data_IF_263081709523
#
_entry.id   IF_263081709523
#
_cell.length_a   1.000
_cell.length_b   1.000
_cell.length_c   1.000
_cell.angle_alpha   90.00
_cell.angle_beta   90.00
_cell.angle_gamma   90.00
#
_symmetry.space_group_name_H-M   'P 1'
#
loop_
_entity.id
_entity.type
_entity.pdbx_description
1 polymer ?
#
# COMPACT_ATOMS: atom_id res chain seq x y z
N UNK A 1 1.86 13.43 2.25
CA UNK A 1 0.87 12.23 1.74
C UNK A 1 0.57 10.76 2.46
N UNK A 2 0.11 10.10 2.51
CA UNK A 2 -0.24 8.86 2.85
C UNK A 2 -0.60 7.81 1.74
N UNK A 3 -0.18 6.33 2.63
CA UNK A 3 -0.45 5.65 1.64
C UNK A 3 -1.55 4.28 2.42
N UNK A 4 -2.66 4.05 2.37
CA UNK A 4 -3.38 2.83 3.26
C UNK A 4 -3.33 1.77 2.25
N UNK A 5 -2.45 0.57 2.87
CA UNK A 5 -1.90 -0.59 2.02
C UNK A 5 -2.79 -1.89 2.49
N UNK A 6 -4.24 -2.28 2.08
CA UNK A 6 -4.51 -3.40 2.78
C UNK A 6 -5.25 -4.38 1.09
N UNK A 7 -6.33 -4.51 1.67
CA UNK A 7 -7.36 -5.78 0.46
C UNK A 7 -6.81 -4.67 -0.33
N UNK A 8 -7.54 -3.52 -0.59
CA UNK A 8 -7.40 -2.60 -1.64
C UNK A 8 -6.09 -1.36 -1.20
N UNK A 9 -5.81 -0.19 -1.74
CA UNK A 9 -4.97 0.18 -1.70
C UNK A 9 -4.88 2.12 -2.00
N UNK A 10 -4.41 3.07 -1.55
CA UNK A 10 -5.06 4.30 -1.63
C UNK A 10 -3.83 4.73 -1.53
N UNK A 11 -3.06 6.29 -2.32
CA UNK A 11 -2.53 7.13 -2.07
C UNK A 11 -3.02 8.50 -1.89
N UNK A 12 -3.03 8.66 -0.98
CA UNK A 12 -3.53 10.64 -0.87
C UNK A 12 -2.91 11.21 -0.90
N UNK A 13 -2.95 12.25 -1.06
CA UNK A 13 -2.06 13.89 -1.60
C UNK A 13 -1.98 14.94 -1.20
N UNK A 14 -2.40 15.96 -0.60
CA UNK A 14 -2.52 16.78 0.18
C UNK A 14 -2.42 17.61 -1.07
N UNK A 15 -2.98 19.02 -1.99
CA UNK A 15 -2.52 19.10 -3.02
C UNK A 15 -2.86 20.71 -2.76
N UNK A 16 -2.43 21.65 -3.48
CA UNK A 16 -2.37 23.22 -2.90
C UNK A 16 -2.90 24.03 -4.31
N UNK A 17 -3.05 23.68 -5.55
CA UNK A 17 -3.48 24.05 -6.72
C UNK A 17 -4.53 23.00 -7.62
N UNK A 18 -5.01 22.85 -8.16
CA UNK A 18 -6.35 22.60 -9.46
C UNK A 18 -5.58 21.65 -10.08
N UNK A 19 -6.02 20.38 -10.17
CA UNK A 19 -5.05 19.38 -10.80
C UNK A 19 -5.75 19.70 -12.10
N UNK A 20 -5.40 18.79 -13.43
CA UNK A 20 -6.15 18.91 -14.41
C UNK A 20 -7.28 17.51 -13.99
N UNK A 21 -7.83 16.89 -15.21
CA UNK A 21 -9.08 16.04 -15.11
C UNK A 21 -8.53 14.93 -15.52
N UNK A 22 -8.41 13.88 -14.35
CA UNK A 22 -7.76 12.34 -14.76
C UNK A 22 -8.83 11.11 -14.08
N UNK A 23 -8.96 10.18 -14.63
CA UNK A 23 -10.45 9.17 -14.69
C UNK A 23 -9.64 8.29 -13.37
N UNK A 24 -8.55 7.91 -13.27
CA UNK A 24 -7.57 7.15 -12.71
C UNK A 24 -7.59 8.20 -10.91
N UNK A 25 -8.13 9.53 -10.75
CA UNK A 25 -7.62 10.05 -9.76
C UNK A 25 -8.92 10.79 -9.28
N UNK A 26 -9.23 10.61 -7.55
CA UNK A 26 -10.60 11.05 -7.48
C UNK A 26 -10.42 12.23 -6.90
N UNK A 27 -10.82 13.18 -6.34
CA UNK A 27 -10.68 14.56 -5.68
C UNK A 27 -11.45 14.53 -4.34
N UNK A 28 -10.33 14.57 -3.24
CA UNK A 28 -11.24 14.13 -1.74
C UNK A 28 -10.66 15.46 -1.15
N UNK A 29 -11.22 15.41 0.43
CA UNK A 29 -10.63 16.69 1.30
C UNK A 29 -10.39 16.09 2.26
N UNK A 30 -9.51 16.78 3.28
CA UNK A 30 -8.76 16.08 4.50
C UNK A 30 -10.13 16.96 5.59
N UNK A 31 -10.17 16.12 6.66
CA UNK A 31 -11.09 16.70 7.76
C UNK A 31 -10.94 18.31 7.78
N UNK A 32 -9.92 18.89 7.45
CA UNK A 32 -9.88 20.44 7.93
C UNK A 32 -10.31 20.84 6.23
N UNK A 33 -10.82 20.40 5.47
CA UNK A 33 -11.03 20.87 4.22
C UNK A 33 -10.16 21.26 2.84
N UNK A 34 -8.44 20.77 3.51
CA UNK A 34 -8.19 20.70 1.92
C UNK A 34 -8.03 19.95 0.98
N UNK A 35 -7.96 20.00 -0.32
CA UNK A 35 -7.96 19.24 -1.20
C UNK A 35 -6.86 18.12 -1.10
N UNK A 36 -7.48 17.17 -1.68
CA UNK A 36 -6.49 15.62 -1.94
C UNK A 36 -6.85 14.41 -2.83
N UNK A 37 -5.78 14.66 -3.56
CA UNK A 37 -5.82 14.23 -4.85
C UNK A 37 -5.28 12.28 -4.36
N UNK A 38 -6.79 11.27 -4.87
CA UNK A 38 -6.89 9.71 -4.15
C UNK A 38 -6.55 9.12 -5.31
N UNK A 39 -5.08 8.55 -5.09
CA UNK A 39 -5.67 7.18 -5.72
C UNK A 39 -6.03 5.94 -5.50
N UNK A 40 -7.17 5.18 -6.38
CA UNK A 40 -7.42 4.41 -5.40
C UNK A 40 -7.41 3.08 -6.03
N UNK A 41 -6.77 2.04 -5.93
CA UNK A 41 -6.50 0.79 -6.59
C UNK A 41 -7.42 -0.20 -5.36
N UNK A 42 -8.50 -0.99 -6.22
CA UNK A 42 -9.19 -2.06 -5.64
C UNK A 42 -8.09 -3.45 -5.21
N UNK A 43 -6.68 -3.73 -5.93
CA UNK A 43 -6.29 -4.72 -5.48
C UNK A 43 -4.87 -4.26 -5.07
N UNK A 44 -4.71 -5.06 -3.99
CA UNK A 44 -3.22 -4.71 -3.41
C UNK A 44 -2.81 -6.24 -2.41
N UNK A 45 -3.22 -6.53 -1.82
CA UNK A 45 -2.59 -8.12 -0.69
C UNK A 45 -3.66 -8.79 -1.27
N UNK A 46 -4.49 -8.76 -1.70
CA UNK A 46 -5.78 -10.24 -1.86
C UNK A 46 -5.12 -11.34 -2.50
N UNK A 47 -4.69 -11.20 -3.60
CA UNK A 47 -3.84 -12.44 -4.30
C UNK A 47 -2.65 -12.72 -3.98
N UNK A 48 -1.93 -11.48 -2.91
CA UNK A 48 -0.46 -12.07 -2.19
C UNK A 48 -0.89 -13.18 -1.25
N UNK A 49 -2.16 -12.33 -0.38
CA UNK A 49 -2.89 -13.42 0.58
C UNK A 49 -3.07 -14.67 0.40
N UNK A 50 -3.73 -15.08 -0.61
CA UNK A 50 -4.07 -16.40 -1.61
C UNK A 50 -2.70 -17.19 -1.45
N UNK A 51 -1.25 -16.78 -1.91
CA UNK A 51 -0.36 -17.54 -2.12
C UNK A 51 0.14 -17.64 -0.73
N UNK A 52 0.38 -16.69 0.20
CA UNK A 52 0.62 -16.90 1.50
C UNK A 52 -0.15 -17.86 1.99
N UNK A 53 -1.66 -18.09 1.99
CA UNK A 53 -1.97 -18.78 2.60
C UNK A 53 -1.84 -20.43 2.35
N UNK A 54 -1.41 -20.58 0.90
CA UNK A 54 -0.94 -21.81 0.34
C UNK A 54 0.13 -22.24 0.78
N UNK A 55 1.08 -21.50 0.96
CA UNK A 55 2.43 -21.93 1.80
C UNK A 55 1.89 -22.14 3.64
N UNK A 56 1.00 -21.90 3.64
CA UNK A 56 0.14 -22.02 5.26
C UNK A 56 -0.09 -23.51 4.95
N UNK A 57 -1.25 -23.55 3.96
CA UNK A 57 -1.68 -25.03 3.61
C UNK A 57 -0.28 -26.09 3.51
N UNK A 58 0.63 -25.63 2.90
CA UNK A 58 1.22 -27.09 2.75
C UNK A 58 1.99 -27.25 4.38
N UNK A 59 2.42 -26.00 5.02
CA UNK A 59 2.88 -26.41 6.39
C UNK A 59 2.10 -27.16 7.36
N UNK A 60 0.47 -27.18 7.26
CA UNK A 60 -0.28 -28.06 7.75
C UNK A 60 -0.64 -29.45 7.07
N UNK A 61 -0.04 -29.59 5.99
CA UNK A 61 -0.12 -30.99 5.04
C UNK A 61 1.26 -31.97 5.75
N UNK A 62 2.20 -31.53 6.46
CA UNK A 62 3.10 -31.85 6.78
C UNK A 62 3.47 -31.96 8.02
N UNK A 63 2.13 -31.41 9.27
CA UNK A 63 2.07 -31.80 10.78
C UNK A 63 3.19 -30.45 11.08
N UNK A 64 3.18 -29.30 10.64
CA UNK A 64 3.78 -28.68 11.07
C UNK A 64 3.20 -27.25 11.77
N UNK A 65 3.09 -26.75 12.84
CA UNK A 65 1.90 -25.76 13.39
C UNK A 65 2.60 -24.36 12.77
N UNK A 66 1.02 -23.94 12.89
CA UNK A 66 1.16 -22.36 12.10
C UNK A 66 0.88 -21.36 12.61
N UNK A 67 2.36 -20.81 12.71
CA UNK A 67 2.24 -19.28 13.05
C UNK A 67 2.02 -18.08 11.70
N UNK A 68 1.46 -17.29 11.88
CA UNK A 68 0.60 -16.77 10.19
C UNK A 68 1.86 -15.41 10.60
N UNK A 69 1.92 -15.06 11.33
CA UNK A 69 3.18 -13.72 11.73
C UNK A 69 4.41 -13.86 11.44
N UNK A 70 4.84 -15.35 11.67
CA UNK A 70 5.93 -16.29 11.18
C UNK A 70 5.95 -16.13 9.52
N UNK A 71 4.60 -16.23 9.56
CA UNK A 71 4.76 -17.01 8.05
C UNK A 71 4.82 -15.76 7.26
N UNK A 72 4.15 -14.92 7.46
CA UNK A 72 4.23 -13.67 6.53
C UNK A 72 5.64 -13.32 6.84
N UNK A 73 6.43 -12.58 8.09
CA UNK A 73 7.64 -12.08 8.20
C UNK A 73 8.76 -13.14 7.58
N UNK A 74 8.80 -14.39 7.34
CA UNK A 74 9.64 -15.20 6.51
C UNK A 74 9.71 -15.10 4.65
N UNK A 75 8.26 -15.19 4.86
CA UNK A 75 7.83 -14.87 2.93
C UNK A 75 8.04 -13.40 2.68
N UNK A 76 7.82 -12.51 3.37
CA UNK A 76 8.11 -11.07 3.02
C UNK A 76 9.85 -10.48 3.40
N UNK A 77 10.63 -11.19 3.91
CA UNK A 77 11.79 -10.92 4.13
C UNK A 77 13.01 -11.26 3.54
N UNK A 78 12.61 -12.64 2.60
CA UNK A 78 12.77 -13.53 1.80
C UNK A 78 12.48 -13.11 0.32
N UNK A 79 11.60 -11.82 0.18
CA UNK A 79 11.48 -11.66 -1.17
C UNK A 79 12.60 -10.53 -1.36
N UNK A 80 12.73 -9.46 -0.27
CA UNK A 80 14.11 -8.48 -0.09
C UNK A 80 15.54 -9.07 -0.99
N UNK A 81 15.70 -10.51 -0.73
CA UNK A 81 16.64 -11.06 -1.43
C UNK A 81 16.72 -11.57 -2.80
N UNK A 82 15.53 -11.62 -3.52
CA UNK A 82 15.11 -11.31 -4.63
C UNK A 82 16.07 -10.64 -5.49
N UNK A 83 16.33 -10.91 -7.23
CA UNK A 83 16.36 -10.34 -8.07
C UNK A 83 15.72 -9.22 -8.06
N UNK A 84 16.47 -8.06 -8.66
CA UNK A 84 15.75 -6.48 -8.91
C UNK A 84 14.39 -6.68 -9.91
N UNK A 85 15.02 -7.79 -10.80
CA UNK A 85 13.82 -7.65 -12.26
C UNK A 85 12.99 -8.49 -11.25
N UNK A 86 12.85 -9.25 -10.50
CA UNK A 86 12.35 -10.91 -9.75
C UNK A 86 12.62 -11.89 -10.70
N UNK A 87 14.03 -11.85 -11.46
CA UNK A 87 13.96 -13.27 -11.76
C UNK A 87 13.16 -13.36 -13.29
N UNK A 88 12.62 -12.14 -13.42
CA UNK A 88 12.34 -12.05 -15.07
C UNK A 88 10.07 -12.84 -14.90
N UNK A 89 9.75 -13.27 -13.59
CA UNK A 89 8.88 -13.57 -13.27
C UNK A 89 7.88 -12.47 -12.84
N UNK A 90 6.44 -12.51 -13.96
CA UNK A 90 5.45 -11.50 -14.01
C UNK A 90 4.00 -12.27 -13.13
N UNK A 91 3.16 -10.99 -12.75
CA UNK A 91 2.26 -11.56 -11.76
C UNK A 91 1.27 -10.11 -12.21
N UNK A 92 -0.26 -10.31 -12.45
CA UNK A 92 -1.25 -9.41 -12.11
C UNK A 92 -2.10 -9.93 -10.83
N UNK A 93 -2.39 -8.99 -9.99
CA UNK A 93 -2.96 -9.45 -8.68
C UNK A 93 -4.39 -8.99 -8.67
N UNK A 94 -5.02 -9.12 -9.58
CA UNK A 94 -6.36 -8.65 -10.15
C UNK A 94 -7.30 -8.81 -9.86
N UNK A 95 -7.41 -9.72 -8.48
CA UNK A 95 -8.94 -10.23 -8.18
C UNK A 95 -10.08 -9.93 -8.49
N UNK A 96 -10.50 -8.32 -8.90
CA UNK A 96 -11.71 -7.51 -8.85
C UNK A 96 -11.21 -6.56 -10.35
N UNK A 97 -12.26 -6.06 -10.82
CA UNK A 97 -11.71 -5.09 -11.78
C UNK A 97 -10.80 -4.44 -11.09
N UNK A 98 -10.00 -3.03 -11.88
CA UNK A 98 -9.96 -2.02 -11.74
C UNK A 98 -9.72 -0.81 -12.33
N UNK A 99 -10.41 0.25 -11.73
CA UNK A 99 -10.56 0.94 -12.30
C UNK A 99 -9.51 2.18 -13.14
N UNK A 100 -8.01 2.41 -12.18
CA UNK A 100 -7.24 2.70 -12.36
C UNK A 100 -6.28 2.30 -14.03
N UNK A 101 -6.61 1.07 -14.54
CA UNK A 101 -6.37 0.50 -15.68
C UNK A 101 -7.28 0.12 -16.67
N UNK A 102 -8.74 1.15 -16.10
CA UNK A 102 -9.80 0.40 -16.29
C UNK A 102 -10.32 -1.03 -17.11
N UNK A 103 -9.96 -1.81 -16.40
CA UNK A 103 -10.29 -2.97 -16.17
C UNK A 103 -11.63 -3.35 -15.35
N UNK A 104 -12.57 -4.08 -16.33
CA UNK A 104 -14.09 -4.21 -15.10
C UNK A 104 -13.80 -5.19 -14.67
N UNK A 105 -13.00 -6.36 -14.84
CA UNK A 105 -13.15 -8.00 -14.28
C UNK A 105 -12.03 -8.02 -14.02
N UNK A 106 -11.76 -8.79 -12.39
CA UNK A 106 -10.10 -8.98 -13.04
C UNK A 106 -9.94 -10.61 -12.88
N UNK A 107 -8.79 -10.87 -12.72
CA UNK A 107 -8.09 -12.29 -13.35
C UNK A 107 -6.76 -12.63 -12.90
N UNK A 108 -6.43 -12.73 -11.59
CA UNK A 108 -5.00 -12.99 -11.55
C UNK A 108 -4.27 -13.95 -12.19
N UNK A 109 -3.16 -13.72 -12.49
CA UNK A 109 -2.72 -14.26 -13.73
C UNK A 109 -0.69 -14.61 -13.27
N UNK A 110 -0.18 -15.25 -12.72
CA UNK A 110 1.17 -15.48 -12.80
C UNK A 110 1.85 -16.05 -14.00
N UNK A 111 3.05 -15.35 -14.43
CA UNK A 111 3.19 -15.72 -15.52
C UNK A 111 4.86 -15.85 -15.57
N UNK A 112 5.29 -17.13 -15.95
CA UNK A 112 7.22 -17.18 -16.24
C UNK A 112 7.40 -18.07 -17.64
N UNK A 113 8.35 -17.60 -17.81
CA UNK A 113 9.30 -18.14 -19.29
C UNK A 113 10.02 -19.11 -18.77
N UNK A 114 10.63 -20.17 -19.52
CA UNK A 114 11.46 -21.20 -19.01
C UNK A 114 12.38 -20.67 -18.77
N UNK A 115 13.32 -19.54 -18.92
CA UNK A 115 14.74 -19.45 -18.82
C UNK A 115 14.45 -18.36 -17.20
N UNK A 116 13.31 -18.36 -16.83
CA UNK A 116 13.54 -16.98 -15.17
C UNK A 116 13.92 -17.51 -14.33
N UNK A 117 14.09 -16.99 -13.49
CA UNK A 117 14.82 -17.60 -11.96
C UNK A 117 13.58 -17.35 -11.32
N UNK A 118 12.79 -18.57 -11.26
CA UNK A 118 12.22 -18.52 -10.62
C UNK A 118 12.45 -19.64 -9.25
N UNK A 119 12.01 -18.76 -8.44
CA UNK A 119 13.27 -19.32 -6.43
C UNK A 119 12.02 -18.67 -5.96
N UNK A 120 11.72 -18.73 -4.88
CA UNK A 120 11.24 -18.42 -3.41
C UNK A 120 11.02 -16.93 -3.31
N UNK A 121 12.17 -16.51 -3.36
CA UNK A 121 12.64 -15.17 -3.24
C UNK A 121 11.63 -14.35 -4.17
N UNK A 122 12.39 -14.30 -5.67
CA UNK A 122 11.75 -14.37 -6.92
C UNK A 122 10.39 -13.95 -6.98
N UNK A 123 9.23 -15.37 -6.32
CA UNK A 123 8.15 -15.51 -6.58
C UNK A 123 7.32 -14.47 -5.89
N UNK A 124 8.04 -14.39 -4.17
CA UNK A 124 7.66 -13.33 -3.13
C UNK A 124 7.74 -12.35 -3.85
N UNK A 125 8.65 -11.36 -4.30
CA UNK A 125 8.95 -10.49 -4.70
C UNK A 125 8.35 -10.00 -5.87
N UNK A 126 7.74 -10.66 -6.62
CA UNK A 126 7.15 -10.57 -7.64
C UNK A 126 5.65 -9.84 -7.11
N UNK A 127 5.11 -10.75 -6.43
CA UNK A 127 3.67 -10.48 -5.55
C UNK A 127 3.27 -9.33 -4.52
N UNK A 128 4.71 -9.01 -3.90
CA UNK A 128 4.77 -7.96 -3.29
C UNK A 128 4.77 -6.33 -4.66
N UNK A 129 5.61 -6.71 -5.62
CA UNK A 129 5.52 -5.39 -6.23
C UNK A 129 3.94 -5.41 -7.20
N UNK A 130 3.54 -6.58 -7.85
CA UNK A 130 2.51 -6.63 -8.00
C UNK A 130 0.92 -6.21 -7.22
N UNK A 131 1.17 -6.08 -5.91
CA UNK A 131 0.06 -5.99 -4.97
C UNK A 131 0.07 -3.79 -4.80
N UNK A 132 1.23 -3.06 -4.87
CA UNK A 132 1.35 -1.81 -5.01
C UNK A 132 1.64 -1.20 -6.70
N UNK A 133 2.08 -2.16 -7.85
CA UNK A 133 1.97 -1.98 -9.32
C UNK A 133 0.78 -0.47 -9.86
N UNK A 134 -0.51 -1.11 -9.68
CA UNK A 134 -1.18 0.04 -10.19
C UNK A 134 -1.28 1.34 -9.21
N UNK A 135 -0.89 1.25 -7.86
CA UNK A 135 -0.90 2.50 -7.14
C UNK A 135 0.18 3.06 -7.55
N UNK A 136 1.21 2.79 -8.66
CA UNK A 136 2.67 3.10 -8.60
C UNK A 136 2.19 3.88 -9.95
N UNK A 137 0.81 3.39 -10.71
CA UNK A 137 0.96 4.16 -12.55
C UNK A 137 -0.33 5.81 -11.62
N UNK A 138 -1.15 5.54 -10.66
CA UNK A 138 -1.56 6.26 -11.04
C UNK A 138 -0.55 7.35 -9.78
N UNK A 139 0.31 7.02 -9.01
CA UNK A 139 1.29 7.92 -8.36
C UNK A 139 1.92 9.03 -9.55
N UNK A 140 2.18 7.77 -10.50
CA UNK A 140 2.65 8.39 -11.52
C UNK A 140 2.23 9.81 -12.61
N UNK A 141 0.87 9.73 -12.46
CA UNK A 141 0.29 11.06 -13.21
C UNK A 141 0.67 11.81 -12.20
N UNK A 142 0.22 11.65 -10.52
CA UNK A 142 0.49 12.89 -10.09
C UNK A 142 1.93 13.50 -10.10
N UNK A 143 3.03 12.80 -9.79
CA UNK A 143 4.02 13.06 -9.97
C UNK A 143 4.56 13.55 -10.99
N UNK A 144 4.37 12.98 -12.11
CA UNK A 144 5.46 13.08 -13.84
C UNK A 144 4.27 13.96 -14.58
N UNK A 145 3.03 13.83 -14.22
CA UNK A 145 2.00 14.94 -15.08
C UNK A 145 1.99 15.97 -14.01
N UNK A 146 1.01 15.94 -13.00
CA UNK A 146 0.64 17.24 -12.25
C UNK A 146 1.89 17.98 -11.63
N UNK A 147 3.14 17.19 -11.57
CA UNK A 147 4.13 17.73 -11.16
C UNK A 147 4.37 18.15 -9.31
N UNK A 148 3.06 17.13 -8.63
CA UNK A 148 3.61 17.50 -7.48
C UNK A 148 4.41 16.57 -6.92
N UNK A 149 4.99 17.50 -6.07
CA UNK A 149 5.89 17.36 -4.90
C UNK A 149 5.66 16.52 -4.00
N UNK A 150 6.46 15.67 -2.80
CA UNK A 150 5.64 15.38 -1.86
C UNK A 150 7.18 15.41 -0.89
N UNK A 151 6.62 15.85 0.07
CA UNK A 151 8.18 15.81 1.25
C UNK A 151 7.76 14.59 1.67
N UNK A 152 7.09 13.39 1.84
CA UNK A 152 6.97 12.62 3.08
C UNK A 152 5.55 12.11 2.46
N UNK A 153 5.83 10.54 2.58
CA UNK A 153 4.52 9.78 2.40
C UNK A 153 4.55 8.57 3.73
N UNK A 154 3.67 8.90 4.15
CA UNK A 154 3.28 7.97 5.46
C UNK A 154 2.43 6.82 5.00
N UNK A 155 3.46 5.04 4.91
CA UNK A 155 2.48 3.61 5.07
C UNK A 155 1.95 3.33 6.27
N UNK A 156 0.60 3.11 5.43
CA UNK A 156 -0.04 2.01 7.34
C UNK A 156 -0.97 1.01 6.42
N UNK A 157 -1.68 0.49 7.28
CA UNK A 157 -1.95 -0.80 7.16
C UNK A 157 -1.54 -2.33 6.64
N UNK A 158 -2.14 -3.14 6.46
CA UNK A 158 -1.36 -4.68 6.64
C UNK A 158 -0.03 -4.82 6.19
N UNK A 159 0.28 -4.39 4.83
CA UNK A 159 1.35 -4.53 3.90
C UNK A 159 2.02 -4.34 4.65
N UNK A 160 2.81 -3.36 5.69
CA UNK A 160 3.53 -2.58 6.76
C UNK A 160 3.89 -3.40 7.67
N UNK A 161 2.73 -4.26 8.40
CA UNK A 161 3.17 -5.19 9.22
C UNK A 161 4.35 -5.58 9.69
N UNK A 162 4.35 -6.35 8.32
CA UNK A 162 6.30 -7.26 8.55
C UNK A 162 7.16 -5.65 8.48
N UNK A 163 7.69 -5.23 9.32
CA UNK A 163 8.58 -4.15 9.38
C UNK A 163 9.81 -4.00 8.25
N UNK A 164 9.75 -3.29 7.87
CA UNK A 164 10.81 -2.99 6.90
C UNK A 164 10.35 -2.86 5.31
N UNK A 165 9.87 -4.41 4.84
CA UNK A 165 9.51 -4.90 3.68
C UNK A 165 8.49 -3.93 3.10
N UNK A 166 7.51 -3.86 3.42
CA UNK A 166 6.43 -2.82 2.67
C UNK A 166 6.62 -1.63 2.68
N UNK A 167 7.61 -1.23 3.18
CA UNK A 167 8.41 0.10 3.09
C UNK A 167 9.40 0.47 1.95
N UNK A 168 10.29 -0.85 2.03
CA UNK A 168 10.95 -0.74 0.86
C UNK A 168 10.46 -0.78 -0.76
N UNK A 169 9.34 -1.86 -1.03
CA UNK A 169 8.87 -1.92 -1.94
C UNK A 169 8.30 -1.25 -2.56
N UNK A 170 7.19 -0.11 -1.78
CA UNK A 170 6.50 1.16 -1.50
C UNK A 170 7.30 2.04 -2.38
N UNK A 171 8.66 2.33 -1.17
CA UNK A 171 9.60 3.55 -1.67
C UNK A 171 10.18 2.94 -3.26
N UNK A 172 10.44 1.89 -3.49
CA UNK A 172 11.64 1.29 -4.48
C UNK A 172 10.27 1.92 -5.71
N UNK A 173 8.99 0.75 -5.44
CA UNK A 173 7.77 1.52 -6.49
C UNK A 173 7.67 2.82 -7.39
N UNK A 174 7.22 3.52 -6.09
CA UNK A 174 6.86 5.39 -6.65
C UNK A 174 8.22 6.02 -6.43
N UNK A 175 9.23 6.08 -6.08
CA UNK A 175 10.46 6.37 -6.11
C UNK A 175 10.12 7.68 -5.40
N UNK A 176 9.86 7.33 -4.17
CA UNK A 176 9.62 8.50 -2.90
C UNK A 176 9.97 8.16 -1.68
N UNK A 177 10.57 8.78 -0.68
CA UNK A 177 10.54 7.90 0.82
C UNK A 177 9.45 7.41 1.48
N UNK A 178 9.39 6.29 2.09
CA UNK A 178 8.13 5.65 2.73
C UNK A 178 8.59 5.51 4.46
N UNK A 179 7.65 6.58 5.05
CA UNK A 179 7.67 6.53 6.89
C UNK A 179 6.56 5.65 7.05
N UNK A 180 6.68 4.96 7.92
CA UNK A 180 5.37 3.99 8.83
C UNK A 180 5.99 4.38 10.29
N UNK A 181 4.63 4.55 11.02
CA UNK A 181 4.40 5.01 12.15
C UNK A 181 4.77 3.70 12.54
N UNK A 182 4.80 3.55 14.27
CA UNK A 182 4.17 2.35 15.33
C UNK A 182 3.16 1.61 15.26
N UNK A 183 2.22 2.63 15.27
CA UNK A 183 1.30 2.49 14.66
C UNK A 183 0.11 1.65 13.70
N UNK A 184 1.05 1.72 12.70
CA UNK A 184 0.84 1.81 11.17
C UNK A 184 -0.28 0.55 10.72
N UNK A 185 -0.06 -0.38 11.42
CA UNK A 185 -0.87 -1.45 11.47
C UNK A 185 -2.57 -1.11 11.45
N UNK A 186 -2.62 -0.14 12.23
CA UNK A 186 -4.51 0.33 12.53
C UNK A 186 -4.39 1.94 12.70
N UNK A 187 -3.33 2.01 11.17
CA UNK A 187 -3.62 3.57 11.27
C UNK A 187 -5.00 4.28 10.60
N UNK A 188 -6.14 3.48 10.13
CA UNK A 188 -7.68 3.82 10.06
C UNK A 188 -7.98 4.45 11.37
N UNK A 189 -8.00 3.14 12.41
CA UNK A 189 -8.79 3.06 13.61
C UNK A 189 -7.91 4.25 14.10
N UNK A 190 -6.57 4.35 14.25
CA UNK A 190 -6.19 5.65 15.09
C UNK A 190 -6.38 6.89 14.41
N UNK A 191 -6.87 7.49 13.16
CA UNK A 191 -6.71 8.21 12.63
C UNK A 191 -8.74 8.92 12.93
N UNK A 192 -9.56 7.67 13.34
CA UNK A 192 -10.80 8.46 13.52
C UNK A 192 -10.76 8.53 15.12
N UNK A 193 -9.97 7.79 15.64
CA UNK A 193 -9.97 7.79 17.29
C UNK A 193 -9.39 9.67 17.64
N UNK A 194 -8.45 10.10 16.84
CA UNK A 194 -8.20 11.24 16.89
C UNK A 194 -9.03 12.50 16.59
N UNK A 195 -9.90 11.97 15.62
CA UNK A 195 -11.28 13.24 15.28
C UNK A 195 -12.02 13.00 16.50
N UNK A 196 -12.22 12.00 16.95
CA UNK A 196 -13.32 11.26 17.96
C UNK A 196 -12.33 12.31 19.07
N UNK A 197 -11.31 12.46 19.46
CA UNK A 197 -10.70 12.85 21.02
C UNK A 197 -10.96 14.71 20.44
N UNK A 198 -10.52 14.88 19.62
CA UNK A 198 -10.53 16.55 18.85
C UNK A 198 -12.11 16.98 19.13
N UNK A 199 -13.14 16.23 18.49
CA UNK A 199 -14.77 16.37 19.08
C UNK A 199 -14.72 17.17 20.45
N UNK A 200 -14.50 16.16 21.46
CA UNK A 200 -14.55 16.15 22.60
C UNK A 200 -13.62 16.84 23.38
N UNK A 201 -12.62 17.28 23.12
CA UNK A 201 -11.53 17.60 23.96
C UNK A 201 -10.72 19.39 23.35
N UNK A 202 -11.56 19.48 22.14
CA UNK A 202 -10.98 20.69 21.89
C UNK A 202 -11.37 21.77 22.78
N UNK A 203 -10.27 23.01 22.64
CA UNK A 203 -10.78 24.48 23.55
C UNK A 203 -11.17 25.04 22.41
N UNK A 204 -12.29 25.80 22.79
CA UNK A 204 -13.28 26.88 22.14
C UNK A 204 -11.86 27.50 20.97
N UNK A 205 -12.65 27.23 19.75
CA UNK A 205 -11.78 28.47 18.61
C UNK A 205 -10.35 27.31 18.47
N UNK A 206 -10.11 26.22 19.08
CA UNK A 206 -8.93 25.27 18.52
C UNK A 206 -8.85 24.92 17.11
N UNK A 207 -7.91 24.58 16.18
CA UNK A 207 -7.80 24.18 14.82
C UNK A 207 -7.38 22.76 15.70
N UNK A 208 -8.09 21.88 14.13
CA UNK A 208 -7.67 20.32 14.59
C UNK A 208 -6.18 20.03 14.53
N UNK A 209 -5.08 20.72 13.27
CA UNK A 209 -3.94 21.09 13.63
C UNK A 209 -3.63 21.60 15.03
N UNK A 210 -3.82 22.66 15.46
CA UNK A 210 -3.25 23.04 16.84
C UNK A 210 -2.99 22.02 18.01
N UNK A 211 -4.67 21.03 17.46
CA UNK A 211 -5.26 20.44 18.81
C UNK A 211 -4.21 18.74 18.65
N UNK A 212 -3.78 18.33 17.65
CA UNK A 212 -2.70 16.96 16.86
C UNK A 212 -1.35 17.66 17.98
N UNK A 213 -0.76 18.86 17.43
CA UNK A 213 0.43 19.45 17.95
C UNK A 213 0.79 19.33 19.33
N UNK A 214 -0.49 19.67 20.06
CA UNK A 214 -0.53 20.28 21.64
C UNK A 214 -0.75 18.85 21.98
N UNK A 215 -1.19 17.61 21.92
CA UNK A 215 -1.86 16.68 22.18
C UNK A 215 -1.30 15.44 21.64
N UNK A 216 -0.81 15.15 20.44
CA UNK A 216 -0.48 13.92 20.16
C UNK A 216 1.01 13.75 19.35
N UNK A 217 1.48 15.30 18.84
CA UNK A 217 2.97 15.22 18.32
C UNK A 217 3.59 16.12 18.96
#
# INVERSE_FOLDING_TARGET
GNVSAGTSDFAMVVVDHKLNVHEEIDMVTTPAGKPVAMVHCNNCTSDLNAWVNLFKEYQELLGIPVNMDEIYSKLYNIALTGDTDCGGLLSYNYISGEPVTGFADGRPLFVRSANDKFNLANFMRTHLYASVGVLKIGNDILFNEEKIKVDRITGHGGLFRTKGVGQRILAAAINSPISVMETAGEGGAWGIALLGSYLVNNKKGQSLADFLDESVF
#
